data_IF_942530145563
#
_entry.id   IF_942530145563
#
_cell.length_a   1.000
_cell.length_b   1.000
_cell.length_c   1.000
_cell.angle_alpha   90.00
_cell.angle_beta   90.00
_cell.angle_gamma   90.00
#
_symmetry.space_group_name_H-M   'P 1'
#
loop_
_entity.id
_entity.type
_entity.pdbx_description
1 polymer ?
#
# COMPACT_ATOMS: atom_id res chain seq x y z
N UNK A 1 9.76 9.08 6.92
CA UNK A 1 8.46 8.13 7.24
C UNK A 1 7.20 8.93 6.41
N UNK A 2 6.83 9.54 6.34
CA UNK A 2 5.66 9.35 5.32
C UNK A 2 5.85 9.30 3.83
N UNK A 3 6.64 9.28 3.22
CA UNK A 3 6.87 8.96 1.59
C UNK A 3 7.14 7.07 1.71
N UNK A 4 7.81 6.93 2.71
CA UNK A 4 7.61 5.21 3.20
C UNK A 4 6.38 4.81 3.35
N UNK A 5 5.75 5.04 3.84
CA UNK A 5 4.69 4.78 4.41
C UNK A 5 3.41 4.68 2.97
N UNK A 6 3.70 5.77 2.19
CA UNK A 6 2.97 5.73 1.10
C UNK A 6 3.35 5.09 -0.41
N UNK A 7 4.66 4.16 -0.16
CA UNK A 7 4.78 3.37 -0.36
C UNK A 7 5.09 1.89 -0.13
N UNK A 8 4.50 1.84 0.96
CA UNK A 8 4.48 0.67 1.78
C UNK A 8 2.97 0.86 1.53
N UNK A 9 1.73 1.76 1.24
CA UNK A 9 0.56 1.57 0.74
C UNK A 9 -0.20 1.29 -0.52
N UNK A 10 1.29 1.56 -1.32
CA UNK A 10 1.34 1.41 -2.62
C UNK A 10 1.52 -0.41 -2.85
N UNK A 11 2.63 -0.90 -2.62
CA UNK A 11 2.52 -2.80 -2.24
C UNK A 11 1.67 -3.42 -1.55
N UNK A 12 1.06 -2.76 -0.70
CA UNK A 12 -0.04 -3.38 0.67
C UNK A 12 -1.27 -3.01 -0.80
N UNK A 13 -1.89 -2.43 -1.42
CA UNK A 13 -2.60 -2.32 -2.47
C UNK A 13 -3.82 -2.05 -1.63
N UNK A 14 -3.73 -1.21 -0.14
CA UNK A 14 -4.86 -1.32 0.45
C UNK A 14 -5.23 0.28 -0.28
N UNK A 15 -6.97 -0.07 -1.10
CA UNK A 15 -8.01 1.18 -1.57
C UNK A 15 -8.55 2.29 -0.66
N UNK A 16 -8.29 1.86 0.36
CA UNK A 16 -8.79 2.71 1.68
C UNK A 16 -7.72 3.20 2.35
N UNK A 17 -6.45 3.62 1.78
CA UNK A 17 -5.60 4.45 2.33
C UNK A 17 -5.99 5.70 2.39
N UNK A 18 -4.83 6.81 2.78
CA UNK A 18 -4.69 8.14 2.91
C UNK A 18 -4.83 9.20 1.73
N UNK A 19 -4.33 8.18 0.47
CA UNK A 19 -4.34 8.63 -0.84
C UNK A 19 -5.84 8.57 -1.34
N UNK A 20 -6.14 7.38 -1.38
CA UNK A 20 -7.74 6.92 -1.95
C UNK A 20 -9.08 7.84 -1.13
N UNK A 21 -9.16 7.21 0.33
CA UNK A 21 -10.28 7.31 0.77
C UNK A 21 -9.77 8.26 1.64
N UNK A 22 -8.51 8.77 2.06
CA UNK A 22 -8.18 9.62 3.03
C UNK A 22 -8.58 8.84 4.56
N UNK A 23 -8.71 7.86 5.04
CA UNK A 23 -8.63 6.63 6.21
C UNK A 23 -7.93 6.10 6.55
N UNK A 24 -8.03 5.48 7.57
CA UNK A 24 -6.91 4.28 7.53
C UNK A 24 -5.72 4.79 8.38
N UNK A 25 -5.44 5.84 9.06
CA UNK A 25 -4.74 6.46 9.67
C UNK A 25 -4.90 6.81 10.66
N UNK A 26 -3.37 7.39 11.86
CA UNK A 26 -3.36 8.12 13.07
C UNK A 26 -2.29 9.35 12.31
N UNK A 27 -2.24 10.74 13.41
CA UNK A 27 -1.12 11.78 13.32
C UNK A 27 -0.81 11.74 14.66
N UNK A 28 -0.13 11.65 14.67
CA UNK A 28 0.98 11.85 15.87
C UNK A 28 2.04 12.45 15.85
N UNK A 29 1.70 13.93 16.73
CA UNK A 29 3.11 14.48 16.84
C UNK A 29 3.92 14.32 17.83
N UNK A 30 5.03 13.80 17.56
CA UNK A 30 6.22 13.37 18.59
C UNK A 30 6.26 15.11 19.00
N UNK A 31 6.39 14.93 20.30
CA UNK A 31 6.57 15.74 22.00
C UNK A 31 7.61 16.57 21.45
N UNK A 32 8.95 15.82 21.68
CA UNK A 32 10.38 16.25 21.61
C UNK A 32 10.89 16.58 20.39
N UNK A 33 9.84 16.42 19.38
CA UNK A 33 10.95 17.01 18.57
C UNK A 33 9.88 18.33 17.37
N UNK A 34 8.50 17.96 17.85
CA UNK A 34 7.60 18.80 17.07
C UNK A 34 7.25 17.92 15.60
N UNK A 35 7.57 17.42 15.36
CA UNK A 35 7.31 16.77 13.98
C UNK A 35 6.08 15.55 13.91
N UNK A 36 5.47 16.19 13.06
CA UNK A 36 4.28 14.86 12.74
C UNK A 36 4.61 13.65 11.89
N UNK A 37 4.26 12.69 12.56
CA UNK A 37 3.88 11.15 12.01
C UNK A 37 2.93 10.66 11.57
N UNK A 38 2.64 10.04 10.47
CA UNK A 38 1.24 9.36 10.25
C UNK A 38 1.61 7.52 11.06
N UNK A 39 0.67 7.09 11.15
CA UNK A 39 0.67 6.03 11.74
C UNK A 39 -0.51 4.87 10.76
N UNK A 40 0.27 4.10 10.05
CA UNK A 40 -1.14 3.15 9.33
C UNK A 40 -1.98 2.57 10.52
N UNK A 41 -3.34 2.51 10.41
CA UNK A 41 -4.07 1.90 10.44
C UNK A 41 -4.77 0.77 9.80
N UNK A 42 -6.17 -0.13 10.22
CA UNK A 42 -6.86 -1.08 9.39
C UNK A 42 -6.30 -1.30 7.61
N UNK A 43 -5.23 -2.36 7.86
CA UNK A 43 -4.92 -2.92 6.38
C UNK A 43 -5.25 -4.52 6.18
N UNK A 44 -6.76 -4.81 6.56
CA UNK A 44 -6.91 -6.35 6.20
C UNK A 44 -7.82 -5.73 4.50
N UNK A 45 -7.71 -4.76 4.03
CA UNK A 45 -7.72 -4.36 2.19
C UNK A 45 -6.74 -4.66 1.79
N UNK A 46 -6.27 -5.60 1.17
CA UNK A 46 -4.49 -5.36 0.91
C UNK A 46 -4.13 -6.86 0.49
N UNK A 47 -3.23 -6.95 -0.05
CA UNK A 47 -2.23 -8.05 -0.10
C UNK A 47 -3.27 -9.11 -1.15
N UNK A 48 -3.90 -8.96 -2.09
CA UNK A 48 -5.19 -9.61 -2.84
C UNK A 48 -5.59 -9.84 -1.85
N UNK A 49 -6.46 -9.31 -0.95
CA UNK A 49 -7.00 -9.90 0.19
C UNK A 49 -8.61 -8.22 0.73
N UNK A 50 -9.64 -9.41 0.97
CA UNK A 50 -10.52 -8.19 1.14
C UNK A 50 -11.14 -7.07 0.04
N UNK A 51 -11.72 -6.14 -0.04
CA UNK A 51 -12.24 -5.05 -0.98
C UNK A 51 -10.96 -4.09 -1.42
N UNK A 52 -11.37 -4.87 -3.10
CA UNK A 52 -10.57 -4.24 -4.01
C UNK A 52 -10.50 -2.79 -4.54
N UNK A 53 -11.19 -2.06 -4.05
CA UNK A 53 -11.66 -0.18 -3.84
C UNK A 53 -12.34 0.08 -5.86
N UNK A 54 -13.22 -1.07 -5.78
CA UNK A 54 -13.97 -0.63 -7.15
C UNK A 54 -15.27 0.37 -6.37
N UNK A 55 -15.99 1.02 -7.74
CA UNK A 55 -15.02 0.93 -9.17
C UNK A 55 -13.80 1.95 -9.80
N UNK A 56 -13.07 2.67 -8.82
CA UNK A 56 -12.28 3.37 -9.18
C UNK A 56 -10.91 2.50 -8.80
N UNK A 57 -11.00 1.23 -8.16
CA UNK A 57 -9.91 0.39 -8.15
C UNK A 57 -10.03 -1.03 -8.69
N UNK A 58 -9.29 -1.86 -9.46
CA UNK A 58 -9.51 -3.48 -8.98
C UNK A 58 -8.40 -3.80 -8.75
N UNK A 59 -8.50 -5.64 -8.77
CA UNK A 59 -7.18 -6.08 -8.68
C UNK A 59 -6.34 -5.50 -7.16
N UNK A 60 -6.95 -5.00 -6.42
CA UNK A 60 -6.26 -4.58 -5.10
C UNK A 60 -4.71 -3.73 -5.87
N UNK A 61 -5.22 -3.06 -7.08
CA UNK A 61 -4.33 -1.81 -7.27
C UNK A 61 -3.12 -2.03 -7.81
N UNK A 62 -3.25 -3.69 -8.34
CA UNK A 62 -1.94 -3.68 -9.30
C UNK A 62 -2.20 -3.41 -10.60
N UNK A 63 -1.26 -2.24 -10.92
CA UNK A 63 -1.06 -1.61 -12.78
C UNK A 63 -2.11 -0.64 -12.33
N UNK A 64 -1.95 0.09 -11.00
CA UNK A 64 -2.07 1.20 -11.18
C UNK A 64 -0.81 2.47 -10.46
N UNK A 65 -1.03 3.62 -11.54
CA UNK A 65 0.92 3.72 -11.47
C UNK A 65 0.75 4.57 -9.81
N UNK A 66 2.15 3.99 -9.68
CA UNK A 66 2.46 5.10 -8.43
C UNK A 66 2.64 6.57 -7.50
N UNK A 67 2.51 7.42 -8.59
CA UNK A 67 2.32 8.52 -9.07
C UNK A 67 0.31 9.04 -8.87
N UNK A 68 0.08 8.44 -10.30
CA UNK A 68 -1.76 8.82 -10.27
C UNK A 68 -2.55 7.75 -9.22
N UNK A 69 -3.03 8.12 -8.19
CA UNK A 69 -3.80 6.85 -7.51
C UNK A 69 -5.08 7.21 -7.20
N UNK A 70 -5.86 6.44 -7.72
CA UNK A 70 -7.44 6.85 -7.85
C UNK A 70 -8.01 7.46 -6.46
N UNK A 71 -9.15 7.62 -6.79
CA UNK A 71 -9.66 9.07 -5.88
C UNK A 71 -11.09 8.74 -5.38
N UNK A 72 -11.03 7.48 -4.07
CA UNK A 72 -11.95 6.44 -3.78
C UNK A 72 -13.54 8.25 -3.39
N UNK A 73 -12.48 9.01 -2.28
CA UNK A 73 -13.72 10.14 -2.01
C UNK A 73 -14.41 10.74 -2.99
N UNK A 74 -14.04 11.32 -4.19
CA UNK A 74 -13.91 11.77 -5.79
C UNK A 74 -15.26 11.05 -5.97
N UNK A 75 -15.13 9.59 -6.18
CA UNK A 75 -16.31 8.99 -6.82
C UNK A 75 -17.60 8.76 -5.82
N UNK A 76 -17.04 8.85 -4.33
CA UNK A 76 -18.30 8.43 -3.36
C UNK A 76 -19.07 9.99 -3.25
N UNK A 77 -18.27 11.28 -3.43
CA UNK A 77 -19.20 12.27 -2.79
C UNK A 77 -19.62 13.20 -4.49
N UNK A 78 -19.40 12.55 -5.64
CA UNK A 78 -19.35 13.35 -6.83
C UNK A 78 -18.42 14.84 -6.71
N UNK A 79 -17.19 15.04 -5.79
CA UNK A 79 -16.35 16.19 -5.44
C UNK A 79 -15.02 15.83 -6.14
N UNK A 80 -15.30 16.59 -7.73
CA UNK A 80 -14.22 16.36 -8.79
C UNK A 80 -12.94 17.07 -8.39
N UNK A 81 -11.94 16.49 -8.61
CA UNK A 81 -10.31 16.69 -7.47
C UNK A 81 -10.55 16.89 -6.24
N UNK A 82 -11.41 15.92 -5.51
CA UNK A 82 -10.97 15.63 -4.40
C UNK A 82 -9.19 15.78 -3.65
N UNK A 83 -8.71 16.56 -3.39
CA UNK A 83 -7.51 16.86 -2.47
C UNK A 83 -7.13 15.83 -1.72
N UNK A 84 -5.97 15.14 -1.42
CA UNK A 84 -5.23 14.81 -0.64
C UNK A 84 -3.58 15.52 -0.24
N UNK A 85 -4.04 16.85 0.26
CA UNK A 85 -2.90 18.02 0.14
C UNK A 85 -1.21 17.23 0.86
N UNK A 86 -1.02 16.03 1.34
CA UNK A 86 0.15 15.59 1.54
C UNK A 86 0.85 14.78 1.07
N UNK A 87 -0.08 13.71 -0.13
CA UNK A 87 0.15 13.41 -1.01
C UNK A 87 1.07 14.01 -2.14
N UNK A 88 0.25 14.97 -2.42
CA UNK A 88 0.09 15.56 -3.73
C UNK A 88 0.97 16.29 -4.02
N UNK A 89 1.00 17.71 -2.58
CA UNK A 89 1.85 18.23 -2.12
C UNK A 89 3.59 17.46 -2.38
N UNK A 90 3.85 16.08 -1.43
CA UNK A 90 4.85 15.63 -1.50
C UNK A 90 5.76 15.08 -2.49
N UNK A 91 4.94 14.45 -3.27
CA UNK A 91 4.68 13.88 -4.48
C UNK A 91 5.58 14.49 -5.84
N UNK A 92 5.18 15.82 -5.71
CA UNK A 92 5.21 16.94 -6.58
C UNK A 92 6.63 17.34 -6.42
N UNK A 93 7.61 17.32 -5.45
CA UNK A 93 8.83 17.57 -5.24
C UNK A 93 9.98 16.45 -5.91
N UNK A 94 10.92 16.75 -6.79
CA UNK A 94 12.13 15.82 -7.44
C UNK A 94 12.35 14.86 -6.24
N UNK A 95 13.35 15.87 -5.29
CA UNK A 95 13.82 14.84 -4.27
C UNK A 95 12.86 13.90 -3.19
N UNK A 96 11.89 14.14 -3.22
CA UNK A 96 10.57 13.28 -2.49
C UNK A 96 10.30 12.50 -3.73
N UNK A 97 9.82 12.53 -4.55
CA UNK A 97 9.78 11.25 -5.85
C UNK A 97 11.52 10.35 -5.46
N UNK A 98 12.24 10.88 -5.99
CA UNK A 98 13.51 9.99 -6.06
C UNK A 98 13.57 9.63 -4.36
N UNK A 99 13.56 9.81 -3.52
CA UNK A 99 13.29 9.68 -2.21
C UNK A 99 12.23 8.16 -2.14
N UNK A 100 11.45 8.73 -2.23
CA UNK A 100 9.95 7.88 -2.61
C UNK A 100 10.14 6.13 -3.28
N UNK A 101 10.76 6.36 -4.71
CA UNK A 101 10.85 5.55 -5.36
C UNK A 101 12.31 4.69 -4.51
N UNK A 102 13.21 5.38 -4.21
CA UNK A 102 14.09 4.05 -3.41
C UNK A 102 13.42 3.61 -2.47
N UNK A 103 12.58 3.70 -1.56
CA UNK A 103 11.67 3.14 -0.65
C UNK A 103 11.21 1.75 -1.47
N UNK A 104 10.65 2.25 -2.72
CA UNK A 104 9.69 1.28 -3.12
C UNK A 104 11.07 -0.14 -3.84
N UNK A 105 12.02 0.47 -4.51
CA UNK A 105 12.82 -0.31 -4.86
C UNK A 105 13.46 -1.31 -3.62
N UNK A 106 14.29 -0.58 -2.21
CA UNK A 106 14.27 -0.68 -1.40
C UNK A 106 13.48 -2.17 -0.83
N UNK A 107 12.07 -1.59 -1.08
CA UNK A 107 10.69 -2.78 -0.32
C UNK A 107 11.09 -3.64 -1.12
N UNK A 108 11.07 -4.15 -2.19
CA UNK A 108 10.72 -5.12 -3.29
C UNK A 108 12.19 -5.68 -3.83
N UNK A 109 13.29 -5.17 -3.27
CA UNK A 109 14.44 -5.78 -3.23
C UNK A 109 14.45 -7.21 -2.81
N UNK A 110 14.38 -8.54 -3.20
CA UNK A 110 14.64 -9.71 -2.73
C UNK A 110 15.81 -10.13 -1.55
N UNK A 111 16.74 -9.04 -1.18
CA UNK A 111 17.62 -8.97 -0.57
C UNK A 111 17.04 -8.67 0.99
N UNK A 112 15.68 -7.72 0.56
CA UNK A 112 15.59 -6.63 2.36
C UNK A 112 14.50 -8.11 2.62
N UNK A 113 14.18 -8.90 2.38
CA UNK A 113 12.78 -9.68 3.34
C UNK A 113 12.34 -9.00 3.69
N UNK A 114 11.64 -7.51 3.16
CA UNK A 114 10.25 -6.72 3.55
C UNK A 114 8.69 -6.85 2.92
N UNK A 115 9.16 -6.96 1.31
CA UNK A 115 7.78 -7.22 0.75
C UNK A 115 8.52 -8.62 -0.51
N UNK A 116 8.20 -9.90 0.73
CA UNK A 116 8.95 -10.88 0.50
C UNK A 116 7.65 -12.18 0.72
N UNK A 117 6.96 -13.18 -0.55
CA UNK A 117 6.06 -14.14 -0.17
C UNK A 117 6.61 -14.79 1.02
N UNK A 118 7.74 -15.87 0.58
CA UNK A 118 8.21 -16.75 1.33
C UNK A 118 8.17 -15.66 2.67
N UNK A 119 9.09 -14.98 2.86
CA UNK A 119 8.85 -14.07 4.35
C UNK A 119 7.44 -14.04 5.19
N UNK A 120 6.52 -13.66 4.54
CA UNK A 120 4.99 -13.71 4.28
C UNK A 120 4.50 -15.04 4.93
N UNK A 121 4.59 -15.96 3.52
CA UNK A 121 3.64 -17.20 4.43
C UNK A 121 4.91 -17.65 5.18
N UNK A 122 5.51 -17.84 5.85
CA UNK A 122 6.24 -17.96 7.26
C UNK A 122 5.41 -17.34 8.71
N UNK A 123 5.11 -16.38 8.50
CA UNK A 123 4.86 -16.03 9.18
C UNK A 123 2.95 -16.02 9.31
N UNK A 124 2.72 -16.56 8.37
CA UNK A 124 1.23 -16.99 7.90
C UNK A 124 1.50 -18.09 8.45
N UNK A 125 2.20 -19.30 8.92
CA UNK A 125 2.51 -20.54 9.26
C UNK A 125 2.50 -20.34 10.92
N UNK A 126 3.13 -19.44 11.15
CA UNK A 126 3.30 -19.15 12.78
C UNK A 126 1.75 -18.98 12.91
N UNK A 127 1.18 -17.96 12.54
CA UNK A 127 0.02 -17.59 13.14
C UNK A 127 -1.64 -18.07 13.08
N UNK A 128 -1.09 -19.28 11.85
CA UNK A 128 -1.83 -20.62 11.49
C UNK A 128 -1.79 -21.03 12.59
N UNK A 129 -0.43 -21.72 12.79
CA UNK A 129 -0.07 -22.66 14.47
C UNK A 129 -0.79 -22.35 15.30
N UNK A 130 -0.88 -21.09 15.79
CA UNK A 130 -1.39 -20.60 17.21
C UNK A 130 -2.59 -20.54 16.85
N UNK A 131 -3.48 -20.35 15.77
CA UNK A 131 -4.47 -19.88 15.74
C UNK A 131 -5.77 -21.10 15.43
N UNK A 132 -4.93 -22.04 14.27
CA UNK A 132 -6.25 -22.55 13.60
C UNK A 132 -7.13 -23.66 14.30
N UNK A 133 -6.48 -24.09 15.35
CA UNK A 133 -7.50 -25.00 16.12
C UNK A 133 -8.75 -24.66 16.99
N UNK A 134 -8.53 -23.55 16.94
CA UNK A 134 -9.08 -22.46 18.37
C UNK A 134 -10.24 -21.80 16.65
N UNK A 135 -10.16 -21.69 15.98
CA UNK A 135 -11.16 -21.14 14.76
C UNK A 135 -12.38 -22.18 14.66
N UNK A 136 -12.80 -23.18 15.10
CA UNK A 136 -13.65 -24.46 14.69
C UNK A 136 -14.51 -23.93 16.02
N UNK A 137 -14.42 -23.44 17.34
CA UNK A 137 -15.25 -22.65 17.84
C UNK A 137 -15.26 -21.25 18.30
N UNK A 138 -14.27 -20.04 17.05
CA UNK A 138 -15.11 -18.98 16.83
C UNK A 138 -16.49 -18.45 16.72
N UNK A 139 -16.74 -17.27 17.39
CA UNK A 139 -18.06 -17.16 17.10
C UNK A 139 -18.42 -16.67 15.52
N UNK A 140 -17.26 -15.93 14.43
CA UNK A 140 -16.80 -15.88 13.36
C UNK A 140 -15.60 -16.48 13.15
N UNK A 141 -16.17 -18.21 12.38
CA UNK A 141 -15.38 -19.14 11.81
C UNK A 141 -14.55 -18.95 10.44
N UNK A 142 -13.52 -18.20 10.33
CA UNK A 142 -12.95 -17.64 9.24
C UNK A 142 -11.43 -18.59 9.09
N UNK A 143 -11.57 -19.41 8.31
CA UNK A 143 -10.63 -20.09 8.05
C UNK A 143 -9.23 -19.44 7.56
N UNK A 144 -7.88 -20.63 8.07
CA UNK A 144 -7.23 -19.45 7.28
C UNK A 144 -6.89 -20.29 6.00
N UNK A 145 -6.42 -18.77 4.83
CA UNK A 145 -6.78 -19.25 3.70
C UNK A 145 -5.71 -17.89 2.74
N UNK A 146 -5.24 -18.17 1.92
CA UNK A 146 -4.19 -17.84 1.24
C UNK A 146 -4.34 -16.82 0.22
N UNK A 147 -5.65 -17.43 -0.61
CA UNK A 147 -5.93 -17.06 -1.93
C UNK A 147 -5.46 -16.66 -2.27
N UNK A 148 -5.37 -15.94 -3.80
CA UNK A 148 -4.14 -15.38 -4.34
C UNK A 148 -3.38 -14.33 -3.96
N UNK A 149 -2.56 -14.42 -2.39
CA UNK A 149 -2.02 -13.48 -1.99
C UNK A 149 -0.37 -13.81 -3.32
N UNK A 150 0.04 -14.87 -3.15
CA UNK A 150 1.39 -15.38 -3.69
C UNK A 150 1.16 -14.51 -5.18
N UNK A 151 0.41 -14.93 -6.34
CA UNK A 151 0.38 -14.23 -7.27
C UNK A 151 0.09 -12.43 -6.87
N UNK A 152 -0.44 -12.16 -5.76
CA UNK A 152 -0.33 -10.71 -5.88
C UNK A 152 0.91 -9.98 -5.76
N UNK A 153 1.85 -10.83 -4.22
CA UNK A 153 3.20 -10.55 -4.40
C UNK A 153 4.05 -10.42 -5.79
N UNK A 154 3.84 -11.35 -6.47
CA UNK A 154 4.15 -11.73 -8.32
C UNK A 154 4.07 -10.11 -8.52
N UNK A 155 2.71 -10.23 -9.16
CA UNK A 155 2.26 -9.49 -10.04
C UNK A 155 2.37 -7.88 -9.44
N UNK A 156 2.51 -7.24 -8.41
CA UNK A 156 2.58 -5.87 -7.53
C UNK A 156 4.53 -5.91 -7.76
N UNK A 157 5.08 -7.05 -7.26
CA UNK A 157 6.35 -6.59 -7.79
C UNK A 157 7.01 -6.34 -8.70
N UNK A 158 6.41 -7.06 -10.22
CA UNK A 158 6.95 -6.87 -11.32
C UNK A 158 6.25 -5.55 -12.18
N UNK A 159 5.23 -4.85 -11.66
CA UNK A 159 4.37 -3.88 -11.84
C UNK A 159 5.36 -2.65 -11.70
N UNK A 160 6.29 -2.77 -10.31
CA UNK A 160 6.26 -1.95 -9.26
C UNK A 160 7.89 -1.42 -10.19
N UNK A 161 8.64 -2.76 -10.37
CA UNK A 161 9.97 -2.75 -11.18
C UNK A 161 10.00 -1.75 -12.70
N UNK A 162 8.75 -2.42 -13.42
CA UNK A 162 8.11 -1.68 -14.41
C UNK A 162 7.74 -0.11 -14.28
N UNK A 163 7.20 -0.12 -13.26
CA UNK A 163 6.93 1.65 -13.13
C UNK A 163 8.20 2.52 -12.86
N UNK A 164 9.32 1.75 -11.88
CA UNK A 164 10.83 2.50 -11.79
C UNK A 164 11.22 2.48 -12.73
N UNK A 165 11.63 2.04 -13.36
CA UNK A 165 12.17 1.71 -14.77
C UNK A 165 11.96 2.72 -15.97
N UNK A 166 10.35 2.59 -15.83
CA UNK A 166 9.55 3.62 -16.72
C UNK A 166 10.23 5.30 -15.78
N UNK A 167 9.65 5.60 -15.28
CA UNK A 167 10.20 6.91 -14.20
C UNK A 167 12.17 7.55 -14.31
N UNK A 168 12.89 6.28 -14.11
CA UNK A 168 14.20 6.47 -14.59
C UNK A 168 14.19 6.74 -16.09
N UNK A 169 13.77 6.08 -16.90
CA UNK A 169 13.66 6.55 -18.09
C UNK A 169 13.30 7.64 -18.63
N UNK A 170 11.90 8.09 -18.61
CA UNK A 170 11.05 9.48 -18.34
C UNK A 170 11.45 10.17 -17.15
N UNK A 171 12.48 10.93 -16.76
CA UNK A 171 12.15 11.26 -15.44
C UNK A 171 10.51 12.21 -15.30
N UNK A 172 10.77 12.79 -16.71
CA UNK A 172 9.97 14.34 -16.94
C UNK A 172 7.86 13.67 -17.00
N UNK A 173 8.21 12.83 -16.50
CA UNK A 173 7.06 12.30 -16.52
C UNK A 173 5.95 11.61 -14.56
N UNK A 174 7.22 11.62 -14.01
CA UNK A 174 6.98 11.85 -12.54
C UNK A 174 5.89 13.09 -11.92
N UNK A 175 4.92 12.61 -11.46
CA UNK A 175 3.78 12.89 -10.48
C UNK A 175 3.42 14.65 -11.16
N UNK A 176 2.33 14.88 -11.39
CA UNK A 176 1.87 15.86 -11.89
C UNK A 176 1.60 17.43 -10.75
#
# INVERSE_FOLDING_TARGET
MMLRLLAIGVLLGNPDDYRAMGNNYYFYQNSLSGKWMMIPYDYDHGLGQGWDGTPVFNNWTVGYDIYEWGNLNEAFTGQIGFSHPLSDKLLNIESYQLLYESYLDELIDPASDLFDYDVFYQKYLEQKNLYDSVLVNAMMHLPFDLRNTESYFTDKISDIQAQLLHYQTYPGLRGF
#
